data_IF_136199472349
#
_entry.id   IF_136199472349
#
_cell.length_a   1.000
_cell.length_b   1.000
_cell.length_c   1.000
_cell.angle_alpha   90.00
_cell.angle_beta   90.00
_cell.angle_gamma   90.00
#
_symmetry.space_group_name_H-M   'P 1'
#
loop_
_entity.id
_entity.type
_entity.pdbx_description
1 polymer ?
#
# COMPACT_ATOMS: atom_id res chain seq x y z
N UNK A 1 7.25 18.41 3.10
CA UNK A 1 6.72 17.73 4.01
C UNK A 1 5.41 16.86 3.76
N UNK A 2 5.81 15.41 3.83
CA UNK A 2 4.17 14.26 3.66
C UNK A 2 3.86 14.06 4.69
N UNK A 3 4.97 13.79 6.09
CA UNK A 3 4.33 13.67 7.18
C UNK A 3 4.96 14.05 8.34
N UNK A 4 4.12 15.07 9.35
CA UNK A 4 4.87 14.90 10.57
C UNK A 4 4.45 14.43 11.61
N UNK A 5 5.71 14.17 13.04
CA UNK A 5 5.56 13.81 14.02
C UNK A 5 5.45 14.90 15.07
N UNK A 6 4.59 15.00 16.18
CA UNK A 6 4.82 16.43 16.79
C UNK A 6 4.37 15.93 18.52
N UNK A 7 5.42 16.17 19.18
CA UNK A 7 5.55 15.77 20.85
C UNK A 7 4.91 14.84 20.86
N UNK A 8 5.61 13.95 20.54
CA UNK A 8 4.90 12.40 20.66
C UNK A 8 4.79 11.50 21.71
N UNK A 9 4.05 11.06 22.41
CA UNK A 9 4.07 10.65 23.82
C UNK A 9 3.33 9.03 23.38
N UNK A 10 4.45 7.96 23.84
CA UNK A 10 3.46 6.41 23.73
C UNK A 10 4.34 5.73 25.25
N UNK A 11 3.26 5.63 26.08
CA UNK A 11 3.97 4.22 26.81
C UNK A 11 2.80 2.97 27.17
N UNK A 12 3.38 1.84 27.52
CA UNK A 12 2.56 0.76 27.72
C UNK A 12 2.56 1.00 29.28
N UNK A 13 1.77 1.10 30.53
CA UNK A 13 1.72 0.96 31.93
C UNK A 13 2.88 1.69 32.51
N UNK A 14 3.88 1.16 32.92
CA UNK A 14 5.06 2.34 33.64
C UNK A 14 6.00 2.35 32.60
N UNK A 15 5.79 1.68 31.43
CA UNK A 15 6.98 1.97 30.60
C UNK A 15 6.63 3.05 29.55
N UNK A 16 7.91 3.86 29.73
CA UNK A 16 7.64 4.98 28.33
C UNK A 16 8.70 4.87 27.42
N UNK A 17 8.03 4.55 26.14
CA UNK A 17 9.21 4.48 24.58
C UNK A 17 9.06 5.77 24.48
N UNK A 18 7.86 6.62 23.82
CA UNK A 18 8.52 7.58 23.41
C UNK A 18 8.13 8.93 23.89
N UNK A 19 8.80 10.02 24.39
CA UNK A 19 8.33 11.15 25.36
C UNK A 19 9.08 12.45 24.50
N UNK A 20 7.87 13.07 24.30
CA UNK A 20 8.13 13.99 23.02
C UNK A 20 8.93 13.67 21.85
N UNK A 21 8.27 12.84 21.08
CA UNK A 21 9.47 12.68 20.03
C UNK A 21 8.87 13.63 18.75
N UNK A 22 9.71 14.25 17.96
CA UNK A 22 9.08 15.19 16.84
C UNK A 22 10.26 15.07 16.06
N UNK A 23 9.65 14.67 14.78
CA UNK A 23 10.52 14.87 13.77
C UNK A 23 9.29 14.87 12.21
N UNK A 24 9.87 15.73 11.20
CA UNK A 24 9.54 15.58 9.72
C UNK A 24 9.39 14.75 8.82
N UNK A 25 9.35 14.07 7.64
CA UNK A 25 9.55 13.40 6.79
C UNK A 25 8.74 14.11 5.14
N UNK A 26 9.87 14.25 4.45
CA UNK A 26 10.10 15.00 3.22
C UNK A 26 9.51 13.95 2.39
N UNK A 27 8.94 14.60 1.22
CA UNK A 27 8.65 13.63 0.02
C UNK A 27 9.94 12.98 -0.80
N UNK A 28 10.31 12.08 -1.12
CA UNK A 28 11.16 11.15 -1.20
C UNK A 28 12.17 10.66 -0.46
N UNK A 29 11.88 11.10 0.87
CA UNK A 29 12.93 10.78 2.00
C UNK A 29 13.20 9.44 2.53
N UNK A 30 14.25 8.87 2.72
CA UNK A 30 14.50 7.18 2.84
C UNK A 30 15.08 7.64 4.54
N UNK A 31 14.70 6.98 5.50
CA UNK A 31 14.55 6.94 7.04
C UNK A 31 14.94 5.61 7.80
N UNK A 32 15.73 5.39 8.25
CA UNK A 32 16.28 3.87 8.60
C UNK A 32 15.78 4.25 10.27
N UNK A 33 14.60 3.16 10.83
CA UNK A 33 14.52 3.29 12.35
C UNK A 33 15.43 2.29 13.14
N UNK A 34 16.84 2.51 13.68
CA UNK A 34 17.45 1.76 14.42
C UNK A 34 17.17 1.60 15.31
N UNK A 35 17.69 0.39 16.07
CA UNK A 35 17.16 0.22 17.48
C UNK A 35 17.43 -1.54 17.86
N UNK A 36 17.21 -1.68 19.04
CA UNK A 36 17.33 -2.97 19.81
C UNK A 36 15.44 -3.56 19.66
N UNK A 37 15.46 -4.77 19.91
CA UNK A 37 14.05 -5.23 19.90
C UNK A 37 13.22 -4.70 21.01
N UNK A 38 11.95 -4.53 20.97
CA UNK A 38 10.88 -3.52 21.77
C UNK A 38 11.58 -2.14 22.39
N UNK A 39 12.46 -1.71 21.11
CA UNK A 39 12.98 -0.21 21.22
C UNK A 39 11.53 0.61 20.81
N UNK A 40 10.18 0.29 20.41
CA UNK A 40 9.29 1.09 20.24
C UNK A 40 9.07 1.12 18.22
N UNK A 41 9.97 0.58 17.72
CA UNK A 41 10.11 0.90 16.55
C UNK A 41 8.73 0.73 15.56
N UNK A 42 7.70 -0.63 15.86
CA UNK A 42 6.78 -0.84 15.16
C UNK A 42 5.58 -0.38 15.86
N UNK A 43 5.91 0.51 17.24
CA UNK A 43 4.52 1.36 17.53
C UNK A 43 4.95 2.26 17.12
N UNK A 44 5.99 3.22 16.66
CA UNK A 44 5.63 4.75 15.76
C UNK A 44 5.85 4.37 14.63
N UNK A 45 5.34 2.94 13.84
CA UNK A 45 5.04 2.67 12.87
C UNK A 45 3.14 2.75 12.72
N UNK A 46 3.58 1.87 13.52
CA UNK A 46 1.58 1.81 14.15
C UNK A 46 1.13 3.38 14.06
N UNK A 47 1.88 3.92 15.18
CA UNK A 47 1.32 5.37 15.25
C UNK A 47 0.99 5.96 14.24
N UNK A 48 1.86 6.26 13.16
CA UNK A 48 2.34 6.81 12.16
C UNK A 48 1.37 6.62 10.98
N UNK A 49 1.03 5.21 10.64
CA UNK A 49 0.07 4.08 9.97
C UNK A 49 -1.56 4.89 10.28
N UNK A 50 -1.67 4.89 11.73
CA UNK A 50 -3.06 5.70 12.12
C UNK A 50 -3.75 4.24 12.87
N UNK A 51 -3.00 3.36 12.96
CA UNK A 51 -3.24 1.71 13.96
C UNK A 51 -3.55 2.20 15.53
N UNK A 52 -2.97 3.22 15.67
CA UNK A 52 -2.00 2.95 17.14
C UNK A 52 -2.55 4.79 17.55
N UNK A 53 -3.31 4.76 18.30
CA UNK A 53 -3.13 6.70 19.18
C UNK A 53 -2.37 6.70 20.34
N UNK A 54 -1.59 7.89 20.10
CA UNK A 54 -0.55 8.28 20.88
C UNK A 54 -1.62 8.64 22.37
N UNK A 55 -1.00 8.67 23.44
CA UNK A 55 -0.98 8.91 24.77
C UNK A 55 -1.24 10.82 24.70
N UNK A 56 -0.21 11.17 23.79
CA UNK A 56 -0.20 12.96 23.53
C UNK A 56 0.97 12.64 22.71
N UNK A 57 0.57 14.42 21.70
CA UNK A 57 1.13 14.52 20.03
C UNK A 57 0.49 14.35 19.40
N UNK A 58 0.46 14.76 18.09
CA UNK A 58 0.30 14.57 16.90
C UNK A 58 0.60 13.88 15.81
N UNK A 59 0.13 13.69 14.79
CA UNK A 59 0.63 12.97 14.11
C UNK A 59 -0.37 13.59 12.57
N UNK A 60 0.58 14.41 11.60
CA UNK A 60 0.11 15.25 10.88
C UNK A 60 0.45 14.89 9.76
N UNK A 61 -0.16 14.23 8.47
CA UNK A 61 -0.49 13.99 7.42
C UNK A 61 -1.03 15.38 5.92
N UNK A 62 0.40 15.17 5.17
CA UNK A 62 -0.57 15.81 3.96
C UNK A 62 -2.01 15.64 3.39
N UNK A 63 -2.70 16.62 2.79
CA UNK A 63 -4.13 16.36 2.46
C UNK A 63 -4.39 15.29 1.52
N UNK A 64 -3.20 14.92 1.06
CA UNK A 64 -3.50 13.82 -0.29
C UNK A 64 -2.36 12.60 0.04
N UNK A 65 -2.06 12.98 1.46
CA UNK A 65 -0.46 11.37 1.27
C UNK A 65 -1.16 10.13 2.34
N UNK A 66 -1.23 9.41 1.29
CA UNK A 66 -1.46 7.96 1.74
C UNK A 66 -0.47 7.54 2.42
N UNK A 67 -0.57 6.98 3.84
CA UNK A 67 0.54 5.88 4.41
C UNK A 67 0.46 4.56 4.40
N UNK A 68 1.34 3.56 3.46
CA UNK A 68 0.99 2.44 3.56
C UNK A 68 2.12 1.90 4.49
N UNK A 69 1.42 0.47 4.87
CA UNK A 69 1.96 -0.04 6.51
C UNK A 69 2.15 -1.84 6.05
N UNK A 70 3.22 -2.17 5.79
CA UNK A 70 3.48 -3.26 6.39
C UNK A 70 3.73 -3.86 7.22
N UNK A 71 2.96 -4.74 8.45
CA UNK A 71 3.23 -5.27 9.60
C UNK A 71 4.41 -6.29 9.44
N UNK A 72 4.91 -6.69 10.71
CA UNK A 72 5.79 -7.73 11.43
C UNK A 72 5.14 -9.22 10.39
N UNK A 73 4.07 -9.12 11.22
CA UNK A 73 3.23 -10.68 11.03
C UNK A 73 1.52 -10.51 11.11
N UNK A 74 0.69 -11.57 10.88
CA UNK A 74 -0.56 -11.25 11.04
C UNK A 74 -1.64 -11.20 10.06
N UNK A 75 -1.04 -11.54 8.82
CA UNK A 75 -1.83 -11.28 7.47
C UNK A 75 -2.09 -12.88 7.10
N UNK A 76 -3.21 -12.74 6.85
CA UNK A 76 -3.85 -13.88 6.38
C UNK A 76 -4.89 -13.92 5.17
N UNK A 77 -4.60 -14.10 4.49
CA UNK A 77 -5.80 -13.83 3.08
C UNK A 77 -6.21 -15.72 2.60
N UNK A 78 -7.28 -15.45 2.25
CA UNK A 78 -7.65 -17.08 1.97
C UNK A 78 -9.09 -16.79 0.72
N UNK A 79 -9.21 -17.78 0.46
CA UNK A 79 -10.18 -17.60 -0.76
C UNK A 79 -10.62 -16.78 -2.07
N UNK A 80 -9.28 -16.38 -2.85
CA UNK A 80 -9.05 -15.60 -3.81
C UNK A 80 -7.71 -16.20 -4.31
N UNK A 81 -7.35 -16.32 -5.57
CA UNK A 81 -6.20 -16.40 -6.61
C UNK A 81 -5.10 -15.31 -5.90
N UNK A 82 -4.19 -16.10 -6.38
CA UNK A 82 -3.00 -15.08 -5.60
C UNK A 82 -2.84 -13.75 -6.81
N UNK A 83 -2.93 -13.74 -8.04
CA UNK A 83 -3.13 -12.40 -8.99
C UNK A 83 -4.68 -11.80 -8.16
N UNK A 84 -5.50 -12.29 -8.16
CA UNK A 84 -6.63 -11.92 -7.86
C UNK A 84 -6.75 -10.92 -6.68
N UNK A 85 -6.20 -11.45 -5.56
CA UNK A 85 -5.54 -10.76 -4.36
C UNK A 85 -4.95 -9.51 -4.82
N UNK A 86 -4.04 -10.01 -5.38
CA UNK A 86 -2.85 -8.72 -5.55
C UNK A 86 -3.05 -7.67 -6.52
N UNK A 87 -4.21 -8.25 -7.83
CA UNK A 87 -4.78 -6.66 -7.99
C UNK A 87 -5.87 -5.69 -7.24
N UNK A 88 -6.28 -6.63 -6.36
CA UNK A 88 -7.78 -5.83 -5.34
C UNK A 88 -6.50 -4.43 -4.73
N UNK A 89 -5.22 -4.54 -5.19
CA UNK A 89 -4.93 -3.15 -4.56
C UNK A 89 -5.30 -1.81 -5.40
N UNK A 90 -5.56 -2.57 -6.31
CA UNK A 90 -6.27 -1.75 -7.64
C UNK A 90 -7.63 -1.50 -7.43
N UNK A 91 -8.17 -1.71 -6.16
CA UNK A 91 -10.03 -2.04 -6.53
C UNK A 91 -11.01 -0.96 -6.47
N UNK A 92 -10.62 0.72 -6.44
CA UNK A 92 -11.11 1.72 -6.80
C UNK A 92 -11.18 1.94 -7.80
N UNK A 93 -9.84 1.47 -8.72
CA UNK A 93 -9.64 1.51 -10.19
C UNK A 93 -11.25 0.62 -10.60
N UNK A 94 -10.73 -0.54 -10.53
CA UNK A 94 -11.61 -1.46 -10.54
C UNK A 94 -13.24 -1.55 -10.57
N UNK A 95 -13.68 -0.73 -9.51
CA UNK A 95 -14.79 -0.04 -9.31
C UNK A 95 -15.08 1.29 -9.96
N UNK A 96 -14.41 1.78 -10.35
CA UNK A 96 -14.73 2.75 -11.36
C UNK A 96 -14.97 2.82 -12.90
N UNK A 97 -14.27 1.47 -12.95
CA UNK A 97 -14.53 0.57 -14.62
C UNK A 97 -15.87 -0.40 -14.43
N UNK A 98 -15.83 -0.82 -13.66
CA UNK A 98 -17.63 -1.48 -13.32
C UNK A 98 -18.38 -0.29 -13.45
N UNK A 99 -18.57 0.95 -12.82
CA UNK A 99 -18.92 1.83 -12.76
C UNK A 99 -19.64 2.67 -14.23
N UNK A 100 -18.09 2.62 -15.40
CA UNK A 100 -18.50 3.18 -16.21
C UNK A 100 -19.17 1.94 -17.38
N UNK A 101 -19.16 0.53 -17.01
CA UNK A 101 -19.65 -0.37 -17.70
C UNK A 101 -21.11 0.06 -17.43
N UNK A 102 -21.41 0.24 -16.80
CA UNK A 102 -22.98 -0.16 -15.98
C UNK A 102 -23.48 1.54 -16.68
N UNK A 103 -22.82 2.58 -16.60
CA UNK A 103 -23.45 3.76 -16.90
C UNK A 103 -23.31 3.34 -18.99
N UNK A 104 -22.48 2.69 -19.50
CA UNK A 104 -22.25 2.62 -20.84
C UNK A 104 -23.65 1.80 -20.99
N UNK A 105 -23.71 0.91 -20.64
CA UNK A 105 -25.26 -0.32 -20.60
C UNK A 105 -26.81 0.52 -20.41
N UNK A 106 -26.61 1.56 -19.43
CA UNK A 106 -27.57 2.62 -19.53
C UNK A 106 -27.76 3.55 -20.47
N UNK A 107 -26.72 3.94 -21.00
CA UNK A 107 -26.64 5.16 -21.94
C UNK A 107 -27.16 4.24 -23.71
N UNK A 108 -26.96 2.74 -23.56
CA UNK A 108 -27.86 2.38 -24.52
C UNK A 108 -29.37 2.25 -24.88
N UNK A 109 -29.80 2.35 -23.70
CA UNK A 109 -31.04 2.67 -23.57
C UNK A 109 -31.84 3.98 -23.50
N UNK A 110 -31.42 4.96 -23.75
CA UNK A 110 -31.78 6.39 -23.60
C UNK A 110 -31.68 6.39 -25.44
N UNK A 111 -32.42 7.80 -25.62
CA UNK A 111 -32.77 8.63 -26.25
C UNK A 111 -31.34 9.45 -26.80
N UNK A 112 -30.39 9.29 -27.69
CA UNK A 112 -29.56 9.99 -28.24
C UNK A 112 -29.70 11.75 -28.19
N UNK A 113 -30.74 12.31 -28.40
CA UNK A 113 -31.38 13.74 -28.15
C UNK A 113 -31.97 13.71 -26.46
N UNK A 114 -31.62 12.74 -25.93
CA UNK A 114 -32.20 13.29 -24.50
C UNK A 114 -31.05 13.94 -23.74
N UNK A 115 -31.57 14.96 -22.58
CA UNK A 115 -30.58 15.55 -22.00
C UNK A 115 -29.52 14.39 -20.49
N UNK A 116 -30.83 13.23 -20.09
CA UNK A 116 -30.36 11.92 -19.97
C UNK A 116 -29.20 11.27 -20.37
N UNK A 117 -29.20 11.23 -21.43
CA UNK A 117 -28.05 10.69 -22.73
C UNK A 117 -26.97 11.90 -22.25
N UNK A 118 -26.72 12.90 -22.11
CA UNK A 118 -26.03 14.03 -22.62
C UNK A 118 -25.21 13.70 -20.58
N UNK A 119 -25.70 13.55 -19.83
CA UNK A 119 -25.29 13.73 -18.52
C UNK A 119 -24.70 12.72 -18.28
N UNK A 120 -25.47 11.28 -19.09
CA UNK A 120 -24.25 9.51 -18.78
C UNK A 120 -23.26 9.80 -19.26
N UNK A 121 -23.48 10.35 -20.48
CA UNK A 121 -21.98 11.06 -21.63
C UNK A 121 -20.53 11.30 -20.86
N UNK A 122 -21.06 12.72 -20.19
CA UNK A 122 -20.33 13.26 -19.21
C UNK A 122 -20.01 12.56 -17.95
N UNK A 123 -20.75 12.26 -17.47
CA UNK A 123 -20.54 10.96 -16.33
C UNK A 123 -18.97 9.69 -16.70
N UNK A 124 -19.55 9.58 -17.92
CA UNK A 124 -18.52 8.57 -18.48
C UNK A 124 -17.29 9.07 -18.72
N UNK A 125 -17.37 10.53 -19.34
CA UNK A 125 -15.55 11.32 -19.64
C UNK A 125 -15.41 11.68 -18.55
N UNK A 126 -15.88 11.56 -17.75
CA UNK A 126 -14.93 12.03 -16.22
C UNK A 126 -14.14 10.93 -15.68
N UNK A 127 -14.98 9.94 -15.55
CA UNK A 127 -14.54 8.30 -14.89
C UNK A 127 -13.51 8.00 -15.79
N UNK A 128 -13.39 7.88 -17.27
CA UNK A 128 -12.30 7.65 -17.68
C UNK A 128 -11.21 8.52 -18.24
N UNK A 129 -11.64 9.87 -17.48
CA UNK A 129 -10.40 10.98 -17.64
C UNK A 129 -9.53 9.82 -16.46
N UNK A 130 -9.94 9.76 -15.58
CA UNK A 130 -9.23 9.28 -14.04
C UNK A 130 -8.87 7.91 -13.96
N UNK A 131 -9.43 7.26 -15.21
CA UNK A 131 -9.15 5.60 -15.15
C UNK A 131 -7.79 5.93 -15.95
N UNK A 132 -7.71 6.57 -17.01
CA UNK A 132 -6.51 6.77 -18.07
C UNK A 132 -5.16 7.32 -17.47
N UNK A 133 -6.03 8.30 -16.25
CA UNK A 133 -4.36 8.55 -15.41
C UNK A 133 -3.38 7.76 -15.01
N UNK A 134 -4.58 6.59 -14.40
CA UNK A 134 -3.64 5.12 -14.16
C UNK A 134 -3.02 3.95 -14.86
N UNK A 135 -3.27 4.21 -16.34
CA UNK A 135 -2.87 3.03 -17.07
C UNK A 135 -2.86 1.80 -17.15
N UNK A 136 -4.86 1.74 -16.95
CA UNK A 136 -5.41 0.56 -16.42
C UNK A 136 -4.56 -0.64 -17.15
N UNK A 137 -4.55 -0.49 -18.41
CA UNK A 137 -3.75 -1.72 -19.51
C UNK A 137 -2.38 -1.92 -18.85
N UNK A 138 -1.69 -1.28 -17.86
CA UNK A 138 -0.35 -2.01 -17.58
C UNK A 138 -0.97 -2.46 -16.11
N UNK A 139 -1.66 -2.28 -15.29
CA UNK A 139 -2.33 -2.90 -14.10
C UNK A 139 -1.53 -4.47 -14.20
N UNK A 140 -2.30 -5.07 -14.63
CA UNK A 140 -1.74 -7.01 -15.00
C UNK A 140 -0.79 -6.79 -14.81
N UNK A 141 0.05 -6.31 -16.06
CA UNK A 141 1.82 -6.84 -16.31
C UNK A 141 2.52 -6.13 -14.81
N UNK A 142 2.32 -5.26 -14.29
CA UNK A 142 3.19 -4.73 -13.20
C UNK A 142 3.00 -5.33 -12.17
N UNK A 143 1.45 -5.92 -11.67
CA UNK A 143 1.27 -6.86 -10.89
C UNK A 143 2.29 -8.29 -10.71
N UNK A 144 2.20 -8.89 -12.24
CA UNK A 144 2.89 -9.49 -12.37
C UNK A 144 4.09 -9.44 -12.52
N UNK A 145 4.51 -9.31 -12.32
CA UNK A 145 6.10 -8.40 -12.30
C UNK A 145 6.19 -8.02 -10.95
N UNK A 146 5.95 -7.33 -10.31
CA UNK A 146 5.76 -7.58 -8.85
C UNK A 146 5.95 -8.82 -8.00
N UNK A 147 5.09 -9.63 -8.35
CA UNK A 147 4.76 -10.84 -7.91
C UNK A 147 6.21 -11.75 -8.11
N UNK A 148 6.33 -11.34 -9.82
CA UNK A 148 7.83 -12.40 -10.02
C UNK A 148 9.50 -12.15 -9.44
N UNK A 149 9.23 -10.52 -9.07
CA UNK A 149 10.13 -10.27 -8.32
C UNK A 149 10.30 -10.55 -6.77
N UNK A 150 9.38 -10.58 -6.06
CA UNK A 150 9.12 -11.22 -4.85
C UNK A 150 9.15 -12.79 -4.35
N UNK A 151 9.78 -13.35 -6.19
CA UNK A 151 9.56 -14.69 -5.81
C UNK A 151 8.82 -15.79 -6.11
N UNK A 152 7.04 -15.51 -6.42
CA UNK A 152 6.66 -16.28 -6.85
C UNK A 152 6.76 -16.55 -8.61
N UNK A 153 6.48 -17.59 -9.12
CA UNK A 153 6.15 -18.20 -10.41
C UNK A 153 4.74 -18.24 -11.22
N UNK A 154 4.95 -17.97 -12.28
CA UNK A 154 3.69 -17.72 -12.86
C UNK A 154 2.64 -18.97 -12.83
N UNK A 155 2.99 -20.08 -12.64
CA UNK A 155 2.39 -21.67 -11.71
C UNK A 155 1.52 -20.95 -10.43
N UNK A 156 2.04 -19.85 -9.91
CA UNK A 156 1.35 -19.88 -8.69
C UNK A 156 0.08 -18.55 -8.78
N UNK A 157 0.08 -18.18 -10.10
CA UNK A 157 -0.60 -16.68 -10.24
C UNK A 157 -2.15 -16.76 -9.87
N UNK A 158 -2.44 -18.11 -10.32
CA UNK A 158 -4.13 -19.15 -10.22
C UNK A 158 -4.20 -19.84 -9.02
N UNK A 159 -3.57 -19.62 -8.11
CA UNK A 159 -3.03 -21.06 -6.85
C UNK A 159 -4.15 -19.66 -5.89
N UNK A 160 -5.18 -20.57 -4.88
CA UNK A 160 -5.50 -19.72 -3.78
C UNK A 160 -4.21 -19.30 -3.04
N UNK A 161 -4.92 -17.74 -2.10
CA UNK A 161 -3.59 -17.33 -1.22
C UNK A 161 -3.48 -18.23 0.09
N UNK A 162 -4.79 -19.00 0.50
CA UNK A 162 -5.13 -20.26 1.43
C UNK A 162 -3.81 -21.02 1.28
N UNK A 163 -3.27 -21.26 0.34
CA UNK A 163 -2.31 -22.50 0.47
C UNK A 163 -0.87 -21.84 0.42
N UNK A 164 -0.65 -20.75 0.72
CA UNK A 164 0.91 -20.26 0.87
C UNK A 164 0.98 -19.77 2.11
N UNK A 165 2.05 -20.75 2.61
CA UNK A 165 2.81 -20.41 4.10
C UNK A 165 2.62 -18.91 4.58
N UNK A 166 2.78 -18.39 5.93
CA UNK A 166 2.75 -17.39 6.57
C UNK A 166 3.78 -16.32 5.70
N UNK A 167 5.21 -16.55 5.69
CA UNK A 167 5.67 -15.86 5.42
C UNK A 167 5.67 -15.55 3.45
N UNK A 168 4.70 -16.23 2.99
CA UNK A 168 4.29 -16.17 1.24
C UNK A 168 3.57 -15.37 1.61
N UNK A 169 2.41 -15.33 2.42
CA UNK A 169 1.20 -14.74 2.43
C UNK A 169 1.92 -13.09 2.92
N UNK A 170 3.16 -12.58 3.34
CA UNK A 170 3.76 -11.54 4.09
C UNK A 170 4.02 -10.98 2.76
N UNK A 171 4.73 -11.74 1.73
CA UNK A 171 4.74 -11.26 0.42
C UNK A 171 3.95 -10.70 -0.24
N UNK A 172 2.80 -11.32 -0.19
CA UNK A 172 1.53 -11.31 -1.18
C UNK A 172 0.71 -9.17 -0.37
N UNK A 173 0.99 -9.72 0.74
CA UNK A 173 0.74 -8.04 1.32
C UNK A 173 2.26 -7.34 1.22
N UNK A 174 2.61 -7.45 0.68
CA UNK A 174 4.12 -6.84 0.31
C UNK A 174 3.95 -6.19 -1.08
N UNK A 175 3.50 -7.20 -1.81
CA UNK A 175 3.02 -7.06 -3.65
C UNK A 175 1.57 -5.81 -3.36
N UNK A 176 0.82 -6.06 -3.08
CA UNK A 176 -0.72 -5.37 -2.37
C UNK A 176 0.11 -3.66 -2.43
N UNK A 177 1.17 -3.49 -1.09
CA UNK A 177 1.54 -2.42 -0.76
C UNK A 177 2.46 -1.70 -1.76
N UNK A 178 3.05 -2.59 -2.12
CA UNK A 178 4.26 -1.60 -3.60
C UNK A 178 3.26 -1.54 -4.38
N UNK A 179 2.10 -1.95 -4.91
CA UNK A 179 1.06 -2.08 -5.73
C UNK A 179 0.37 -0.66 -5.31
N UNK A 180 -0.01 -0.18 -4.62
CA UNK A 180 -0.87 1.03 -4.11
C UNK A 180 0.01 2.39 -4.07
N UNK A 181 1.17 1.80 -4.30
CA UNK A 181 1.95 3.26 -4.38
C UNK A 181 1.75 4.33 -3.16
N UNK A 182 1.65 3.92 -1.87
CA UNK A 182 1.71 5.51 -1.03
C UNK A 182 2.62 6.44 -0.97
N UNK A 183 2.24 7.30 -0.40
CA UNK A 183 3.34 8.51 -0.65
C UNK A 183 4.53 8.73 0.50
N UNK A 184 3.87 7.71 2.15
CA UNK A 184 4.81 7.20 2.98
C UNK A 184 4.58 5.44 2.85
N UNK A 185 5.94 4.98 2.26
CA UNK A 185 5.99 3.23 2.42
C UNK A 185 6.69 2.87 4.00
N UNK A 186 5.93 2.15 4.57
CA UNK A 186 6.12 1.74 6.61
C UNK A 186 6.25 0.65 6.40
N UNK A 187 7.45 0.15 6.69
CA UNK A 187 8.21 -1.25 6.12
C UNK A 187 8.73 -1.78 7.66
N UNK A 188 8.02 -2.78 8.38
CA UNK A 188 8.38 -3.28 9.27
C UNK A 188 9.05 -4.20 9.28
N UNK A 189 10.95 -4.47 9.04
CA UNK A 189 11.18 -5.67 9.28
C UNK A 189 10.96 -6.37 7.55
N UNK A 190 11.34 -5.93 6.78
CA UNK A 190 10.68 -6.64 5.49
C UNK A 190 11.18 -7.78 4.92
N UNK A 191 12.43 -7.89 5.20
CA UNK A 191 13.31 -8.94 4.49
C UNK A 191 13.28 -10.09 5.31
N UNK A 192 12.60 -10.40 6.61
CA UNK A 192 12.73 -11.43 7.07
C UNK A 192 11.73 -12.65 6.84
N UNK A 193 10.90 -12.23 5.64
CA UNK A 193 9.86 -13.44 5.11
C UNK A 193 10.93 -13.39 3.34
N UNK A 194 11.89 -12.86 3.25
CA UNK A 194 12.31 -12.87 1.57
C UNK A 194 13.88 -13.32 1.53
N UNK A 195 13.70 -14.01 0.41
CA UNK A 195 15.06 -14.80 0.23
C UNK A 195 16.17 -14.11 -0.70
N UNK A 196 17.23 -13.87 -0.91
CA UNK A 196 18.55 -13.12 -1.13
C UNK A 196 18.05 -12.84 -2.59
N UNK A 197 17.19 -13.26 -3.31
CA UNK A 197 16.62 -12.94 -4.94
C UNK A 197 16.36 -11.73 -4.56
N UNK A 198 14.59 -12.51 -3.89
CA UNK A 198 13.65 -11.46 -3.64
C UNK A 198 14.16 -9.80 -2.91
N UNK A 199 15.26 -10.72 -1.77
CA UNK A 199 15.89 -9.19 -0.93
C UNK A 199 16.51 -8.41 -2.34
N UNK A 200 17.29 -8.78 -2.80
CA UNK A 200 17.67 -8.11 -4.20
C UNK A 200 16.76 -7.02 -5.19
N UNK A 201 16.20 -7.90 -5.20
CA UNK A 201 14.92 -7.47 -5.82
C UNK A 201 14.05 -5.79 -5.59
N UNK A 202 13.61 -5.94 -4.34
CA UNK A 202 12.96 -5.27 -3.31
C UNK A 202 14.10 -3.98 -3.40
N UNK A 203 14.97 -4.71 -2.88
CA UNK A 203 16.05 -2.93 -2.55
C UNK A 203 16.15 -2.13 -4.13
N UNK A 204 16.23 -2.77 -5.30
CA UNK A 204 16.69 -2.44 -6.76
C UNK A 204 15.13 -1.24 -6.54
N UNK A 205 13.94 -2.08 -6.48
CA UNK A 205 12.60 -1.86 -6.41
C UNK A 205 12.34 -0.44 -5.66
N UNK A 206 13.06 -0.37 -4.55
CA UNK A 206 12.95 0.77 -3.25
C UNK A 206 13.63 1.89 -3.76
N UNK A 207 14.73 1.66 -4.45
CA UNK A 207 15.96 2.88 -5.05
C UNK A 207 14.84 3.41 -6.02
N UNK A 208 13.87 3.30 -6.97
CA UNK A 208 13.52 3.87 -7.80
C UNK A 208 11.84 3.93 -7.68
N UNK A 209 11.60 3.54 -5.87
CA UNK A 209 10.40 4.16 -5.66
C UNK A 209 10.06 6.33 -5.23
N UNK A 210 8.97 6.24 -5.58
CA UNK A 210 9.37 7.94 -5.28
C UNK A 210 9.10 8.45 -4.38
N UNK A 211 7.98 7.91 -3.37
CA UNK A 211 7.62 8.32 -2.10
C UNK A 211 8.50 7.84 -1.16
N UNK A 212 7.93 8.69 0.25
CA UNK A 212 8.98 8.73 1.42
C UNK A 212 8.67 6.84 1.77
N UNK A 213 10.53 6.70 2.21
CA UNK A 213 10.09 5.02 2.75
C UNK A 213 10.83 5.27 3.82
N UNK A 214 10.33 4.86 4.97
CA UNK A 214 10.77 4.83 6.72
C UNK A 214 11.03 2.72 6.73
N UNK A 215 12.09 2.67 7.01
CA UNK A 215 12.47 0.91 7.41
C UNK A 215 12.90 0.98 8.52
N UNK A 216 11.89 -0.63 9.14
CA UNK A 216 13.08 -0.93 10.47
C UNK A 216 14.12 -1.58 10.44
N UNK A 217 14.77 -1.57 11.00
CA UNK A 217 15.98 -2.11 10.88
C UNK A 217 16.20 -3.45 12.37
N UNK A 218 16.23 -4.44 12.32
CA UNK A 218 16.85 -5.01 13.72
C UNK A 218 18.49 -5.06 13.99
N UNK A 219 19.47 -4.43 13.11
CA UNK A 219 20.92 -4.62 13.26
C UNK A 219 21.40 -3.85 12.47
N UNK A 220 22.19 -3.04 12.30
CA UNK A 220 23.04 -2.48 11.56
C UNK A 220 24.46 -3.24 12.64
#
# INVERSE_FOLDING_TARGET
MVLAVQNLRVQYGARVLFNDLSFTVEDGERIALAGHNGAGKSTLMKCMAGLNEPDSGSIIKSRHSQVGYLPQEGIHVRGRRLIDEAMSAFADLMDLQERIDALTQEMEKLDPRSAAYSEVLNEIGELELVLHAHDSARLRPRTESILRGLGFKDRDFDRDCGEFSGGWQMRIALAKLLLREPEVLLLDEPTNHLDIQSQRWMEQYLRTYQGAIILSLIHI
#
